data_IF_512531263925
#
_entry.id   IF_512531263925
#
_cell.length_a   1.000
_cell.length_b   1.000
_cell.length_c   1.000
_cell.angle_alpha   90.00
_cell.angle_beta   90.00
_cell.angle_gamma   90.00
#
_symmetry.space_group_name_H-M   'P 1'
#
loop_
_entity.id
_entity.type
_entity.pdbx_description
1 polymer ?
#
# COMPACT_ATOMS: atom_id res chain seq x y z
N UNK A 1 11.87 -7.09 9.53
CA UNK A 1 10.69 -6.25 9.61
C UNK A 1 9.74 -6.77 8.64
N UNK A 2 8.24 -7.06 9.08
CA UNK A 2 7.00 -7.57 8.27
C UNK A 2 6.02 -6.04 8.03
N UNK A 3 5.87 -6.13 6.80
CA UNK A 3 5.22 -4.81 6.38
C UNK A 3 4.04 -5.79 5.72
N UNK A 4 2.77 -4.57 6.01
CA UNK A 4 1.48 -5.21 5.81
C UNK A 4 1.46 -3.89 4.74
N UNK A 5 0.87 -4.41 3.50
CA UNK A 5 0.58 -2.84 2.46
C UNK A 5 -0.77 -3.27 2.09
N UNK A 6 -1.69 -2.04 2.30
CA UNK A 6 -3.27 -1.89 1.44
C UNK A 6 -3.44 -0.83 0.28
N UNK A 7 -4.52 -0.55 -0.04
CA UNK A 7 -4.88 0.56 -0.45
C UNK A 7 -6.42 0.68 -0.91
N UNK A 8 -7.15 1.95 -1.47
CA UNK A 8 -8.11 1.65 -2.20
C UNK A 8 -9.45 0.54 -1.19
N UNK A 9 -9.34 1.27 0.42
CA UNK A 9 -10.24 0.67 0.45
C UNK A 9 -11.60 0.76 0.70
N UNK A 10 -11.50 2.11 0.36
CA UNK A 10 -13.18 3.08 -0.15
C UNK A 10 -14.33 2.66 1.36
N UNK A 11 -13.98 2.99 2.19
CA UNK A 11 -14.64 2.96 3.47
C UNK A 11 -16.22 4.92 3.29
N UNK A 12 -17.20 4.34 3.69
CA UNK A 12 -17.37 3.04 4.35
C UNK A 12 -17.99 2.05 3.74
N UNK A 13 -18.52 2.36 2.14
CA UNK A 13 -19.37 1.77 1.71
C UNK A 13 -18.43 0.27 0.98
N UNK A 14 -17.22 0.40 1.40
CA UNK A 14 -16.74 -1.16 0.52
C UNK A 14 -15.86 -1.37 2.47
N UNK A 15 -15.62 -0.68 3.05
CA UNK A 15 -15.03 -1.11 4.39
C UNK A 15 -15.62 -0.50 5.35
N UNK A 16 -16.69 -1.66 6.45
CA UNK A 16 -17.32 -0.91 7.02
C UNK A 16 -16.78 -1.77 8.49
N UNK A 17 -15.58 -2.73 8.87
CA UNK A 17 -15.15 -3.18 9.63
C UNK A 17 -13.42 -3.93 9.23
N UNK A 18 -12.97 -3.81 9.76
CA UNK A 18 -11.50 -4.81 9.29
C UNK A 18 -12.05 -6.12 8.83
N UNK A 19 -11.74 -6.83 7.41
CA UNK A 19 -11.89 -8.13 7.04
C UNK A 19 -11.22 -9.65 8.00
N UNK A 20 -12.08 -10.32 8.10
CA UNK A 20 -11.59 -10.94 9.02
C UNK A 20 -10.29 -11.81 8.22
N UNK A 21 -9.85 -11.96 7.32
CA UNK A 21 -8.64 -12.05 6.97
C UNK A 21 -7.71 -11.22 6.48
N UNK A 22 -8.19 -10.15 6.46
CA UNK A 22 -7.19 -8.84 6.37
C UNK A 22 -6.43 -8.76 8.46
N UNK A 23 -7.38 -8.80 8.94
CA UNK A 23 -7.11 -8.60 10.79
C UNK A 23 -6.12 -9.64 10.86
N UNK A 24 -6.06 -10.76 10.06
CA UNK A 24 -5.12 -12.02 10.30
C UNK A 24 -4.05 -11.61 10.15
N UNK A 25 -3.92 -10.82 8.65
CA UNK A 25 -2.80 -11.03 8.11
C UNK A 25 -1.89 -9.00 8.97
N UNK A 26 -2.59 -8.71 9.65
CA UNK A 26 -1.92 -7.71 10.32
C UNK A 26 -1.38 -8.16 11.36
N UNK A 27 -1.99 -9.15 12.21
CA UNK A 27 -1.32 -9.54 13.18
C UNK A 27 0.24 -10.08 12.94
N UNK A 28 0.79 -9.32 13.74
CA UNK A 28 2.56 -9.65 14.12
C UNK A 28 3.01 -8.71 12.86
N UNK A 29 2.28 -7.29 12.07
CA UNK A 29 2.81 -6.58 11.18
C UNK A 29 3.53 -5.34 12.27
N UNK A 30 4.66 -5.28 11.94
CA UNK A 30 5.30 -4.51 12.20
C UNK A 30 5.08 -2.87 11.75
N UNK A 31 4.86 -2.71 10.91
CA UNK A 31 4.50 -1.72 10.01
C UNK A 31 3.40 -1.68 9.07
N UNK A 32 2.19 -0.68 8.76
CA UNK A 32 1.50 -0.88 7.93
C UNK A 32 1.48 0.18 7.03
N UNK A 33 1.75 0.17 5.91
CA UNK A 33 1.50 1.04 4.90
C UNK A 33 -0.20 1.34 3.96
N UNK A 34 -0.83 2.52 3.59
CA UNK A 34 -1.87 2.46 3.26
C UNK A 34 -1.89 3.85 2.19
N UNK A 35 -1.93 2.81 0.33
CA UNK A 35 -1.62 4.16 -0.90
C UNK A 35 -2.87 4.72 -0.88
N UNK A 36 -3.66 5.39 0.11
CA UNK A 36 -4.91 6.05 -0.49
C UNK A 36 -5.87 5.53 -1.11
N UNK A 37 -7.13 6.64 -0.63
CA UNK A 37 -8.37 6.19 -0.77
C UNK A 37 -8.93 5.38 -0.06
N UNK A 38 -8.48 5.99 1.43
CA UNK A 38 -8.84 5.33 2.65
C UNK A 38 -10.55 5.85 2.58
N UNK A 39 -10.88 7.19 2.52
CA UNK A 39 -12.18 7.80 2.62
C UNK A 39 -12.86 8.26 3.83
N UNK A 40 -12.66 7.80 4.95
CA UNK A 40 -12.52 7.91 5.56
C UNK A 40 -11.53 7.73 7.57
N UNK A 41 -11.70 8.60 8.18
CA UNK A 41 -10.51 8.27 9.10
C UNK A 41 -10.31 7.52 9.96
N UNK A 42 -11.42 7.09 10.34
CA UNK A 42 -11.73 5.66 11.10
C UNK A 42 -10.73 4.73 10.59
N UNK A 43 -10.63 4.62 9.24
CA UNK A 43 -9.98 2.95 8.68
C UNK A 43 -8.46 3.53 9.21
N UNK A 44 -7.77 4.41 9.46
CA UNK A 44 -6.31 5.01 9.49
C UNK A 44 -6.71 4.70 11.04
N UNK A 45 -7.39 4.68 12.01
CA UNK A 45 -7.28 4.28 13.70
C UNK A 45 -7.76 2.93 13.65
N UNK A 46 -8.46 2.38 13.56
CA UNK A 46 -8.36 0.79 13.15
C UNK A 46 -7.14 0.03 12.67
N UNK A 47 -6.88 0.29 11.72
CA UNK A 47 -5.63 0.06 11.35
C UNK A 47 -4.19 0.41 12.39
N UNK A 48 -4.39 1.36 12.88
CA UNK A 48 -3.16 1.90 13.85
C UNK A 48 -3.21 0.58 14.70
N UNK A 49 -4.52 0.35 15.62
CA UNK A 49 -4.54 -0.85 16.82
C UNK A 49 -4.13 -1.85 16.15
N UNK A 50 -3.28 -2.65 14.92
CA UNK A 50 -2.48 -3.76 15.15
C UNK A 50 -0.93 -3.14 14.93
N UNK A 51 -0.20 -1.86 14.23
CA UNK A 51 0.82 -1.03 13.95
C UNK A 51 0.90 0.15 13.06
N UNK A 52 1.90 0.87 13.62
CA UNK A 52 2.64 2.35 12.86
C UNK A 52 1.48 1.72 11.54
N UNK A 53 0.77 3.36 11.24
CA UNK A 53 0.44 3.31 9.96
C UNK A 53 1.01 4.57 9.57
N UNK A 54 1.63 4.38 8.18
CA UNK A 54 1.44 5.28 7.20
C UNK A 54 0.84 5.27 5.88
N UNK A 55 0.63 6.41 5.44
CA UNK A 55 -0.60 6.62 4.67
C UNK A 55 -0.54 7.89 3.85
N UNK A 56 -0.49 7.34 2.51
CA UNK A 56 -0.85 8.66 1.54
C UNK A 56 -2.27 9.09 0.94
N UNK A 57 -2.70 10.10 0.59
CA UNK A 57 -3.77 10.52 0.46
C UNK A 57 -4.45 9.96 -1.13
N UNK A 58 -5.40 9.74 -1.12
CA UNK A 58 -5.84 9.07 -2.60
C UNK A 58 -6.79 10.35 -3.30
N UNK A 59 -7.31 9.91 -4.82
CA UNK A 59 -8.11 11.26 -5.17
C UNK A 59 -9.57 10.91 -4.59
N UNK A 60 -10.17 10.11 -3.71
CA UNK A 60 -11.64 10.28 -3.12
C UNK A 60 -11.49 10.51 -1.63
N UNK A 61 -10.15 10.94 -1.40
CA UNK A 61 -9.72 11.42 0.17
C UNK A 61 -10.22 12.95 0.74
N UNK A 62 -11.15 13.56 1.27
CA UNK A 62 -11.01 14.50 1.78
C UNK A 62 -10.43 15.06 2.71
N UNK A 63 -10.61 16.12 2.63
CA UNK A 63 -9.96 17.45 4.12
C UNK A 63 -9.56 16.34 5.65
N UNK A 64 -10.56 15.82 6.05
CA UNK A 64 -10.88 14.70 6.61
C UNK A 64 -9.45 13.63 7.22
N UNK A 65 -9.05 13.14 5.55
CA UNK A 65 -7.79 12.71 5.91
C UNK A 65 -6.74 13.00 5.91
N UNK A 66 -6.14 12.92 7.18
CA UNK A 66 -4.78 13.68 7.08
C UNK A 66 -3.55 13.04 7.13
N UNK A 67 -3.05 13.08 5.43
CA UNK A 67 -2.05 12.58 5.03
C UNK A 67 -1.13 13.28 3.49
N UNK A 68 -0.30 13.13 3.69
CA UNK A 68 0.36 14.12 2.54
C UNK A 68 0.28 13.13 1.43
N UNK A 69 0.04 13.82 -0.38
CA UNK A 69 0.05 13.31 -1.19
C UNK A 69 1.02 12.62 -1.79
N UNK A 70 2.24 12.34 -1.53
CA UNK A 70 3.34 11.62 -1.44
C UNK A 70 4.12 11.61 0.06
N UNK A 71 4.50 10.49 -0.17
CA UNK A 71 5.77 9.99 1.23
C UNK A 71 6.92 9.44 0.91
N UNK A 72 8.07 9.88 1.62
CA UNK A 72 9.31 8.66 1.75
C UNK A 72 9.54 8.68 3.11
N UNK A 73 9.81 7.12 3.65
CA UNK A 73 10.01 6.73 4.63
C UNK A 73 11.20 6.02 4.61
N UNK A 74 12.39 5.29 5.45
CA UNK A 74 13.15 4.47 5.94
C UNK A 74 12.43 3.18 6.95
N UNK A 75 12.52 1.97 5.75
CA UNK A 75 11.92 0.71 6.46
C UNK A 75 13.18 0.16 6.57
N UNK A 76 13.92 -0.12 7.50
CA UNK A 76 14.55 -1.24 8.31
C UNK A 76 16.29 -1.18 7.28
N UNK A 77 16.51 0.44 6.84
CA UNK A 77 17.34 0.40 5.97
C UNK A 77 17.32 1.12 4.38
N UNK A 78 15.70 -0.03 3.85
CA UNK A 78 15.55 0.11 2.33
C UNK A 78 14.27 1.84 2.25
N UNK A 79 14.74 2.67 1.48
CA UNK A 79 13.89 3.51 1.32
C UNK A 79 12.83 3.27 0.48
N UNK A 80 11.80 3.69 0.94
CA UNK A 80 10.48 3.76 0.41
C UNK A 80 9.32 4.85 0.29
N UNK A 81 9.11 4.84 -1.00
CA UNK A 81 8.16 5.98 -1.73
C UNK A 81 6.82 5.29 -1.79
N UNK A 82 6.04 6.57 -1.68
CA UNK A 82 4.31 5.66 -1.66
C UNK A 82 3.70 7.18 -2.32
N UNK A 83 3.38 7.03 -3.23
CA UNK A 83 1.94 7.69 -3.83
C UNK A 83 0.63 7.24 -4.32
N UNK A 84 -0.81 7.51 -4.01
CA UNK A 84 -1.76 6.80 -5.13
C UNK A 84 -2.05 6.24 -6.15
N UNK A 85 -1.45 7.46 -7.42
CA UNK A 85 -1.87 7.76 -8.66
C UNK A 85 -0.03 7.65 -9.15
N UNK A 86 0.16 6.47 -9.38
CA UNK A 86 1.34 6.41 -10.63
C UNK A 86 1.63 6.25 -11.63
N UNK A 87 0.42 6.97 -12.20
CA UNK A 87 -0.26 6.70 -13.38
C UNK A 87 -0.47 6.19 -14.71
N UNK A 88 -0.63 6.05 -15.86
CA UNK A 88 -0.29 4.90 -17.09
C UNK A 88 0.32 3.80 -16.67
N UNK A 89 -0.59 2.74 -16.87
CA UNK A 89 0.97 1.09 -17.31
C UNK A 89 2.02 1.74 -17.92
N UNK A 90 2.08 2.08 -19.11
CA UNK A 90 3.11 2.56 -19.79
C UNK A 90 3.91 3.40 -19.61
N UNK A 91 5.20 3.07 -19.23
CA UNK A 91 6.62 3.35 -18.50
C UNK A 91 6.53 3.71 -16.95
N UNK A 92 5.15 3.13 -16.29
CA UNK A 92 5.40 3.20 -14.63
C UNK A 92 6.65 3.13 -14.23
N UNK A 93 7.22 1.98 -14.36
CA UNK A 93 8.71 1.50 -13.73
C UNK A 93 9.80 2.90 -13.68
N UNK A 94 9.82 3.49 -15.10
CA UNK A 94 10.98 4.53 -15.50
C UNK A 94 10.30 5.87 -14.60
N UNK A 95 9.04 6.02 -14.81
CA UNK A 95 8.28 7.20 -14.23
C UNK A 95 8.46 7.25 -12.94
N UNK A 96 8.20 6.01 -11.86
CA UNK A 96 8.77 6.15 -10.40
C UNK A 96 9.79 5.92 -10.22
N UNK A 97 10.53 5.32 -10.96
CA UNK A 97 11.95 5.50 -10.76
C UNK A 97 12.84 6.86 -10.86
N UNK A 98 12.15 7.66 -11.57
CA UNK A 98 12.44 9.19 -11.77
C UNK A 98 11.85 9.94 -10.41
N UNK A 99 10.58 10.01 -10.32
CA UNK A 99 9.61 10.28 -9.56
C UNK A 99 10.57 10.30 -7.89
N UNK A 100 10.89 9.05 -7.23
CA UNK A 100 11.16 8.69 -6.25
C UNK A 100 13.06 8.01 -6.63
N UNK A 101 13.85 9.06 -6.66
CA UNK A 101 15.47 8.47 -7.11
C UNK A 101 16.30 7.88 -6.21
N UNK A 102 16.03 8.30 -4.65
CA UNK A 102 16.33 7.20 -3.93
C UNK A 102 15.75 6.14 -3.28
N UNK A 103 14.63 5.85 -3.49
CA UNK A 103 13.76 4.73 -3.41
C UNK A 103 14.10 3.51 -4.13
N UNK A 104 14.02 2.40 -3.61
CA UNK A 104 14.66 1.22 -3.51
C UNK A 104 13.22 0.38 -3.70
N UNK A 105 11.88 0.93 -3.27
CA UNK A 105 10.51 0.52 -3.87
C UNK A 105 9.74 1.47 -3.48
N UNK A 106 8.72 1.48 -4.36
CA UNK A 106 7.44 2.48 -4.59
C UNK A 106 5.84 1.47 -4.21
N UNK A 107 5.12 2.11 -3.08
CA UNK A 107 3.76 1.56 -2.97
C UNK A 107 3.25 2.66 -3.84
N UNK A 108 2.23 2.13 -4.61
CA UNK A 108 0.88 2.41 -4.93
C UNK A 108 -0.26 1.89 -4.88
N UNK A 109 -1.41 2.47 -5.51
CA UNK A 109 -2.96 2.19 -5.46
C UNK A 109 -3.49 2.52 -6.57
N UNK A 110 -4.90 3.41 -6.48
CA UNK A 110 -5.38 4.01 -7.35
C UNK A 110 -6.12 2.51 -8.51
N UNK A 111 -5.51 1.77 -8.95
CA UNK A 111 -6.01 1.02 -10.41
C UNK A 111 -6.85 -0.31 -9.64
N UNK A 112 -6.96 -0.41 -8.51
CA UNK A 112 -7.19 -1.87 -7.63
C UNK A 112 -6.67 -3.35 -8.23
N UNK A 113 -5.65 -2.75 -9.25
CA UNK A 113 -5.12 -4.20 -9.80
C UNK A 113 -3.58 -4.55 -8.99
N UNK A 114 -3.92 -5.24 -8.38
CA UNK A 114 -2.77 -5.90 -7.99
C UNK A 114 -1.37 -6.18 -8.61
N UNK A 115 -0.37 -5.65 -8.57
CA UNK A 115 1.10 -5.66 -9.48
C UNK A 115 2.40 -5.40 -8.82
N UNK A 116 3.41 -6.20 -9.06
CA UNK A 116 4.79 -6.58 -8.65
C UNK A 116 5.51 -6.75 -10.04
N UNK A 117 5.95 -5.55 -9.50
CA UNK A 117 7.09 -5.22 -11.32
C UNK A 117 8.52 -4.44 -10.65
N UNK A 118 9.52 -5.37 -11.02
CA UNK A 118 11.11 -4.77 -10.77
C UNK A 118 12.13 -4.55 -11.77
N UNK A 119 12.78 -4.10 -11.33
CA UNK A 119 14.38 -3.64 -12.61
C UNK A 119 15.62 -3.87 -11.13
N UNK A 120 17.02 -4.08 -11.68
CA UNK A 120 18.20 -4.24 -10.61
C UNK A 120 17.80 -2.85 -9.66
N UNK A 121 17.51 -3.08 -8.42
CA UNK A 121 18.01 -1.86 -7.36
C UNK A 121 16.38 -1.42 -7.23
N UNK A 122 15.14 -1.63 -8.22
CA UNK A 122 13.58 -0.82 -8.24
C UNK A 122 12.65 -1.83 -8.30
N UNK A 123 12.02 -1.62 -7.19
CA UNK A 123 10.63 -2.58 -7.27
C UNK A 123 9.37 -1.62 -7.13
N UNK A 124 8.90 -1.73 -7.77
CA UNK A 124 6.95 -1.34 -7.88
C UNK A 124 6.03 -1.95 -7.14
N UNK A 125 5.16 -1.54 -6.57
CA UNK A 125 3.99 -2.52 -5.92
C UNK A 125 2.86 -2.08 -5.83
N UNK A 126 1.76 -2.85 -5.90
CA UNK A 126 0.41 -2.40 -6.07
C UNK A 126 -0.45 -3.58 -5.12
N UNK A 127 -0.68 -2.95 -3.94
CA UNK A 127 -1.42 -4.31 -3.12
C UNK A 127 -2.70 -4.77 -3.74
N UNK A 128 -3.25 -3.91 -4.83
CA UNK A 128 -4.76 -4.14 -5.08
C UNK A 128 -5.62 -3.50 -3.63
N UNK A 129 -6.81 -4.13 -3.90
CA UNK A 129 -8.00 -3.28 -2.98
C UNK A 129 -8.19 -4.65 -2.22
N UNK A 130 -8.29 -4.52 -0.99
CA UNK A 130 -9.47 -5.84 -0.18
C UNK A 130 -10.57 -5.82 0.15
N UNK A 131 -11.41 -4.58 -0.36
CA UNK A 131 -12.81 -4.48 -0.24
C UNK A 131 -13.39 -4.25 -1.68
N UNK A 132 -12.80 -3.67 -2.55
CA UNK A 132 -13.29 -2.87 -3.75
C UNK A 132 -12.18 -3.23 -4.97
N UNK A 133 -12.48 -4.74 -5.20
CA UNK A 133 -11.69 -5.82 -6.15
C UNK A 133 -11.75 -5.45 -7.47
N UNK A 134 -13.03 -4.44 -7.91
CA UNK A 134 -13.46 -4.52 -8.88
C UNK A 134 -13.62 -5.66 -10.09
N UNK A 135 -12.67 -5.60 -11.05
CA UNK A 135 -12.86 -6.96 -11.83
C UNK A 135 -11.56 -7.86 -11.58
N UNK A 136 -10.98 -8.02 -10.32
CA UNK A 136 -10.09 -8.89 -9.66
C UNK A 136 -10.65 -9.85 -9.31
N UNK A 137 -10.48 -10.89 -9.22
CA UNK A 137 -10.73 -12.43 -9.02
C UNK A 137 -11.01 -12.40 -7.24
N UNK A 138 -9.61 -11.64 -6.98
CA UNK A 138 -9.99 -11.37 -5.41
C UNK A 138 -9.27 -10.35 -4.98
N UNK A 139 -10.19 -9.82 -3.65
CA UNK A 139 -9.44 -9.23 -2.54
C UNK A 139 -8.20 -8.88 -2.39
N UNK A 140 -7.40 -8.41 -2.43
CA UNK A 140 -5.71 -8.43 -2.00
C UNK A 140 -5.00 -7.57 -1.17
N UNK A 141 -4.21 -7.68 -0.37
CA UNK A 141 -3.10 -6.94 0.61
C UNK A 141 -1.99 -7.35 0.05
N UNK A 142 -1.08 -6.70 0.26
CA UNK A 142 0.39 -7.16 -0.15
C UNK A 142 0.98 -7.68 1.50
N UNK A 143 1.99 -8.46 1.29
CA UNK A 143 2.34 -8.99 2.81
C UNK A 143 4.29 -8.55 2.06
N UNK A 144 5.01 -8.30 2.86
CA UNK A 144 6.42 -7.70 2.85
C UNK A 144 7.34 -7.78 3.75
N UNK A 145 8.71 -8.52 3.36
CA UNK A 145 9.79 -8.38 4.51
C UNK A 145 10.42 -7.93 4.34
N UNK A 146 11.53 -7.15 4.89
CA UNK A 146 12.25 -6.23 5.03
C UNK A 146 13.50 -6.37 5.73
N UNK A 147 14.57 -6.64 5.22
CA UNK A 147 15.64 -6.93 6.29
C UNK A 147 17.42 -6.78 5.55
N UNK A 148 17.62 -5.50 6.05
CA UNK A 148 18.71 -4.75 6.74
C UNK A 148 19.15 -4.26 5.16
N UNK A 149 17.71 -3.44 5.14
CA UNK A 149 17.95 -2.36 3.56
C UNK A 149 17.22 -3.19 2.16
N UNK A 150 17.44 -4.50 2.46
CA UNK A 150 16.91 -4.88 1.36
C UNK A 150 15.28 -5.85 1.57
N UNK A 151 14.47 -5.56 0.81
CA UNK A 151 12.93 -6.35 0.20
C UNK A 151 13.61 -7.60 -0.52
N UNK A 152 13.08 -8.43 1.14
CA UNK A 152 13.87 -10.24 0.80
C UNK A 152 12.41 -10.82 0.35
N UNK A 153 11.05 -10.32 0.75
CA UNK A 153 9.80 -11.31 0.39
C UNK A 153 8.65 -10.42 -0.31
N UNK A 154 8.38 -10.69 -1.17
CA UNK A 154 7.02 -9.77 -1.11
C UNK A 154 5.91 -10.60 -2.15
N UNK A 155 4.84 -10.80 -1.35
CA UNK A 155 3.40 -11.41 -1.56
C UNK A 155 1.84 -10.62 -1.69
N UNK A 156 1.92 -10.72 -3.43
CA UNK A 156 0.10 -10.12 -3.28
C UNK A 156 -0.97 -11.51 -2.62
N UNK A 157 -1.54 -11.18 -1.42
CA UNK A 157 -2.04 -12.23 -0.29
C UNK A 157 -3.78 -11.77 -0.97
N UNK A 158 -4.36 -12.96 -1.40
CA UNK A 158 -5.85 -12.74 -1.73
C UNK A 158 -6.35 -12.93 -0.02
N UNK A 159 -7.55 -12.10 -0.17
CA UNK A 159 -8.21 -12.13 1.31
C UNK A 159 -9.79 -12.04 0.75
N UNK A 160 -9.95 -12.28 -0.29
CA UNK A 160 -11.50 -12.58 -0.56
C UNK A 160 -11.64 -14.19 -1.32
#
# INVERSE_FOLDING_TARGET
MRVVALSDTHAPRRWKACPPRVAELLDGADVILHAGDVCVPSVLAELSAYAPVHAVKGNNDGPDVDAPETLELDLDGLRVGMIHDSGPAKGRLARMRRRFPAAGLVVFGHSHIPLDESEPGFRIFNPGSPTDRRRQPHGTVGVLRVEDGALVEAQIVPVT
#
